data_IF_497397026955
#
_entry.id   IF_497397026955
#
_cell.length_a   1.000
_cell.length_b   1.000
_cell.length_c   1.000
_cell.angle_alpha   90.00
_cell.angle_beta   90.00
_cell.angle_gamma   90.00
#
_symmetry.space_group_name_H-M   'P 1'
#
loop_
_entity.id
_entity.type
_entity.pdbx_description
1 polymer ?
#
# COMPACT_ATOMS: atom_id res chain seq x y z
N UNK A 1 22.41 13.71 9.63
CA UNK A 1 22.98 12.36 9.60
C UNK A 1 21.80 12.05 8.62
N UNK A 2 22.07 11.40 7.68
CA UNK A 2 21.02 10.77 7.16
C UNK A 2 21.00 9.48 7.16
N UNK A 3 20.16 8.38 7.07
CA UNK A 3 19.77 7.44 7.42
C UNK A 3 20.27 6.28 6.01
N UNK A 4 21.53 5.68 6.27
CA UNK A 4 21.95 4.91 4.51
C UNK A 4 19.96 4.11 4.54
N UNK A 5 19.34 3.45 5.64
CA UNK A 5 17.98 2.99 5.44
C UNK A 5 16.84 3.64 4.93
N UNK A 6 16.92 5.05 4.51
CA UNK A 6 16.47 6.07 4.36
C UNK A 6 16.23 6.14 2.75
N UNK A 7 17.32 6.20 2.57
CA UNK A 7 17.75 5.63 0.50
C UNK A 7 16.81 4.28 0.32
N UNK A 8 17.08 3.46 0.81
CA UNK A 8 16.31 2.14 0.45
C UNK A 8 15.00 2.11 1.15
N UNK A 9 14.57 2.94 2.05
CA UNK A 9 13.01 2.89 2.54
C UNK A 9 12.52 4.15 2.33
N UNK A 10 12.94 5.18 1.08
CA UNK A 10 12.40 6.61 1.19
C UNK A 10 12.97 7.15 -0.36
N UNK A 11 12.97 5.83 -1.14
CA UNK A 11 12.92 6.15 -2.57
C UNK A 11 14.02 6.41 -3.48
N UNK A 12 14.65 5.71 -3.62
CA UNK A 12 16.03 5.17 -4.06
C UNK A 12 16.09 3.57 -4.25
N UNK A 13 15.29 3.10 -3.68
CA UNK A 13 15.50 1.18 -3.80
C UNK A 13 14.09 0.52 -4.87
N UNK A 14 14.36 0.20 -6.06
CA UNK A 14 13.64 -0.50 -7.06
C UNK A 14 12.55 -1.49 -6.27
N UNK A 15 13.00 -2.00 -5.00
CA UNK A 15 11.73 -2.58 -4.18
C UNK A 15 10.72 -1.82 -3.39
N UNK A 16 9.62 -2.10 -3.72
CA UNK A 16 8.14 -1.81 -2.52
C UNK A 16 7.63 -3.10 -2.45
N UNK A 17 6.85 -2.97 -1.54
CA UNK A 17 5.68 -3.79 -1.38
C UNK A 17 4.15 -3.27 -1.43
N UNK A 18 3.69 -4.51 -1.56
CA UNK A 18 2.13 -5.12 -1.97
C UNK A 18 1.70 -5.04 -0.59
N UNK A 19 0.56 -4.61 0.13
CA UNK A 19 -0.51 -4.57 1.35
C UNK A 19 -1.86 -5.04 0.75
N UNK A 20 -2.50 -5.81 1.68
CA UNK A 20 -4.05 -5.48 1.70
C UNK A 20 -4.27 -5.01 2.76
N UNK A 21 -4.63 -3.73 2.78
CA UNK A 21 -5.22 -2.57 3.79
C UNK A 21 -6.73 -2.99 3.95
N UNK A 22 -7.36 -2.85 5.04
CA UNK A 22 -9.10 -2.38 5.19
C UNK A 22 -8.83 -0.80 5.36
N UNK A 23 -9.67 -0.04 4.58
CA UNK A 23 -10.13 1.15 4.65
C UNK A 23 -11.69 1.23 4.73
N UNK A 24 -12.15 2.48 5.46
CA UNK A 24 -13.01 3.60 5.76
C UNK A 24 -13.27 3.68 4.20
N UNK A 25 -15.11 3.58 3.74
CA UNK A 25 -15.23 4.14 2.40
C UNK A 25 -16.11 5.12 2.91
N UNK A 26 -15.60 6.35 2.94
CA UNK A 26 -16.28 7.52 4.08
C UNK A 26 -17.67 7.95 3.18
N UNK A 27 -17.99 7.40 2.35
CA UNK A 27 -19.39 7.33 1.51
C UNK A 27 -20.11 6.59 1.72
N UNK A 28 -20.29 5.44 1.46
CA UNK A 28 -21.12 4.24 1.69
C UNK A 28 -20.90 3.69 3.47
N UNK A 29 -19.84 4.16 3.75
CA UNK A 29 -19.88 3.75 4.94
C UNK A 29 -19.38 2.38 5.35
N UNK A 30 -18.65 1.87 5.07
CA UNK A 30 -18.70 0.69 4.43
C UNK A 30 -16.92 0.12 4.67
N UNK A 31 -16.42 -1.04 5.27
CA UNK A 31 -15.15 -1.20 5.29
C UNK A 31 -14.41 -1.90 3.62
N UNK A 32 -13.26 -2.21 3.08
CA UNK A 32 -13.10 -2.40 1.87
C UNK A 32 -12.03 -2.47 2.18
N UNK A 33 -11.34 -3.70 1.35
CA UNK A 33 -9.88 -4.27 1.43
C UNK A 33 -9.06 -3.49 0.13
N UNK A 34 -8.36 -3.11 0.40
CA UNK A 34 -7.45 -2.42 -0.71
C UNK A 34 -6.57 -2.16 -0.86
N UNK A 35 -5.45 -2.68 -2.16
CA UNK A 35 -4.10 -2.77 -2.21
C UNK A 35 -3.28 -1.39 -2.47
N UNK A 36 -2.44 -1.71 -1.18
CA UNK A 36 -1.97 -0.49 -0.86
C UNK A 36 -0.66 -0.28 -0.68
N UNK A 37 0.75 0.43 -1.55
CA UNK A 37 2.03 0.45 -1.13
C UNK A 37 2.65 1.07 -0.27
N UNK A 38 3.65 0.55 0.12
CA UNK A 38 4.58 1.09 1.13
C UNK A 38 5.39 2.71 0.38
N UNK A 39 5.37 2.71 -0.91
CA UNK A 39 6.27 4.40 -1.35
C UNK A 39 5.51 3.89 -2.96
N UNK A 40 5.75 5.19 -3.52
CA UNK A 40 5.16 5.44 -5.05
C UNK A 40 6.45 4.21 -5.93
N UNK A 41 5.68 3.56 -6.95
CA UNK A 41 6.33 2.94 -7.36
C UNK A 41 7.05 3.63 -8.63
N UNK A 42 8.23 3.04 -9.66
CA UNK A 42 8.96 3.47 -10.71
C UNK A 42 7.89 3.13 -11.87
N UNK A 43 8.05 3.58 -12.77
CA UNK A 43 7.42 2.69 -14.33
C UNK A 43 6.23 3.32 -14.17
N UNK A 44 5.61 1.97 -15.44
CA UNK A 44 4.43 2.25 -15.89
C UNK A 44 3.18 2.47 -14.52
N UNK A 45 3.49 1.70 -13.64
CA UNK A 45 2.63 1.43 -12.41
C UNK A 45 2.28 2.37 -11.59
N UNK A 46 2.89 3.62 -11.40
CA UNK A 46 3.06 4.89 -11.06
C UNK A 46 2.09 5.69 -12.07
N UNK A 47 1.54 5.41 -12.89
CA UNK A 47 0.43 5.74 -13.31
C UNK A 47 -1.21 5.04 -13.00
N UNK A 48 -0.78 4.51 -12.60
CA UNK A 48 -2.07 3.46 -11.72
C UNK A 48 -1.76 3.45 -9.91
N UNK A 49 -1.22 4.46 -9.33
CA UNK A 49 -0.67 4.61 -7.94
C UNK A 49 -1.51 6.37 -7.68
N UNK A 50 -1.93 6.26 -6.36
CA UNK A 50 -2.43 7.32 -6.28
C UNK A 50 -2.46 7.60 -4.73
N UNK A 51 -2.12 9.18 -4.56
CA UNK A 51 -1.78 9.07 -2.58
C UNK A 51 -3.06 9.53 -2.24
N UNK A 52 -3.72 8.42 -1.38
CA UNK A 52 -5.04 8.81 -0.37
C UNK A 52 -4.92 9.29 0.69
N UNK A 53 -5.60 10.17 1.35
CA UNK A 53 -5.60 10.56 2.63
C UNK A 53 -6.89 10.14 3.54
N UNK A 54 -6.27 8.56 4.27
CA UNK A 54 -7.28 7.63 4.87
C UNK A 54 -7.90 8.77 6.20
N UNK A 55 -8.93 8.69 6.21
CA UNK A 55 -9.49 8.97 7.50
C UNK A 55 -9.49 7.54 8.80
N UNK A 56 -9.63 8.17 10.10
CA UNK A 56 -9.03 6.72 11.26
C UNK A 56 -9.77 5.91 11.18
N UNK A 57 -9.93 4.71 11.29
CA UNK A 57 -10.79 3.55 11.63
C UNK A 57 -11.54 3.14 12.78
N UNK A 58 -10.66 4.04 13.71
CA UNK A 58 -11.45 3.98 15.47
C UNK A 58 -11.14 4.94 15.29
N UNK A 59 -11.78 6.14 17.18
CA UNK A 59 -11.41 6.98 17.90
C UNK A 59 -10.24 6.53 18.86
N UNK A 60 -10.35 5.21 19.00
CA UNK A 60 -8.98 4.90 19.95
C UNK A 60 -7.28 4.64 18.78
N UNK A 61 -7.65 4.65 17.88
CA UNK A 61 -6.13 4.62 17.03
C UNK A 61 -5.66 6.17 16.90
N UNK A 62 -4.47 6.33 18.10
CA UNK A 62 -3.60 7.07 17.92
C UNK A 62 -2.17 6.78 17.47
N UNK A 63 -1.59 7.52 16.70
CA UNK A 63 -0.28 7.38 16.44
C UNK A 63 0.22 7.67 17.48
N UNK A 64 1.56 6.90 17.38
CA UNK A 64 2.69 6.94 18.69
C UNK A 64 3.50 8.65 18.67
N UNK A 65 3.28 9.04 19.57
CA UNK A 65 3.40 10.88 20.15
C UNK A 65 5.23 10.37 19.79
N UNK A 66 6.07 10.20 19.60
CA UNK A 66 7.60 9.39 19.07
C UNK A 66 7.47 9.40 18.08
N UNK A 67 6.68 9.64 16.83
CA UNK A 67 6.93 9.24 15.74
C UNK A 67 7.02 10.86 14.69
N UNK A 68 6.99 11.82 15.27
CA UNK A 68 6.77 12.86 14.28
C UNK A 68 5.57 13.71 13.63
N UNK A 69 5.32 14.37 12.62
CA UNK A 69 4.00 14.98 12.24
C UNK A 69 3.86 13.20 10.97
N UNK A 70 2.44 13.02 11.72
CA UNK A 70 1.72 11.80 11.39
C UNK A 70 0.54 11.97 9.76
N UNK A 71 1.48 11.27 8.68
CA UNK A 71 0.98 11.94 7.38
C UNK A 71 -0.27 10.63 7.22
N UNK A 72 -1.40 10.87 6.92
CA UNK A 72 -2.50 9.65 7.06
C UNK A 72 -2.36 9.46 4.97
N UNK A 73 -1.73 10.03 4.56
CA UNK A 73 -1.42 9.34 3.11
C UNK A 73 -0.65 8.12 2.86
N UNK A 74 -1.75 7.71 2.47
CA UNK A 74 -1.36 6.04 1.42
C UNK A 74 -1.36 6.33 0.24
N UNK A 75 -0.18 5.28 -0.34
CA UNK A 75 -0.23 4.55 -1.71
C UNK A 75 -1.86 4.01 -1.93
N UNK A 76 -2.30 3.91 -3.03
CA UNK A 76 -3.60 3.46 -3.08
C UNK A 76 -3.45 2.98 -4.41
N UNK A 77 -3.37 1.27 -4.95
CA UNK A 77 -3.26 0.93 -6.01
C UNK A 77 -4.93 1.07 -6.84
N UNK A 78 -4.65 1.56 -8.39
CA UNK A 78 -6.11 2.06 -8.59
C UNK A 78 -5.79 0.74 -10.04
N UNK A 79 -7.62 0.39 -10.27
CA UNK A 79 -7.53 -0.14 -11.39
C UNK A 79 -7.48 0.27 -12.82
N UNK A 80 -7.76 1.69 -12.80
CA UNK A 80 -7.47 2.88 -14.03
C UNK A 80 -6.36 3.38 -13.35
N UNK A 81 -5.91 4.04 -14.85
CA UNK A 81 -4.28 4.91 -14.66
C UNK A 81 -5.19 6.06 -14.59
N UNK A 82 -4.60 7.11 -13.57
CA UNK A 82 -5.04 8.75 -13.36
C UNK A 82 -5.49 9.31 -14.37
N UNK A 83 -4.74 9.07 -15.62
CA UNK A 83 -5.41 9.88 -16.94
C UNK A 83 -6.51 9.90 -16.41
N UNK A 84 -7.35 8.37 -16.14
CA UNK A 84 -8.88 8.42 -16.58
C UNK A 84 -10.20 9.25 -15.36
N UNK A 85 -9.16 9.88 -14.59
CA UNK A 85 -10.34 10.06 -13.27
C UNK A 85 -9.36 9.72 -12.34
N UNK A 86 -9.42 11.05 -11.53
CA UNK A 86 -8.72 10.80 -9.84
C UNK A 86 -9.66 9.92 -9.33
N UNK A 87 -9.35 9.46 -8.18
CA UNK A 87 -10.20 8.95 -6.69
C UNK A 87 -11.46 9.21 -6.47
N UNK A 88 -12.10 8.87 -6.02
CA UNK A 88 -14.19 8.66 -6.25
C UNK A 88 -14.52 7.97 -5.32
N UNK A 89 -14.84 8.53 -4.31
CA UNK A 89 -15.29 7.80 -2.94
C UNK A 89 -16.66 7.00 -3.62
N UNK A 90 -17.27 8.07 -4.60
CA UNK A 90 -18.45 6.64 -4.75
C UNK A 90 -18.15 5.92 -5.81
N UNK A 91 -17.21 5.72 -6.59
CA UNK A 91 -16.82 4.63 -7.48
C UNK A 91 -16.13 3.97 -6.58
N UNK A 92 -16.82 2.60 -6.30
CA UNK A 92 -16.32 1.04 -5.32
C UNK A 92 -15.21 0.66 -6.51
N UNK A 93 -15.49 0.71 -7.88
CA UNK A 93 -14.55 -0.21 -8.26
C UNK A 93 -13.38 0.51 -8.92
N UNK A 94 -13.32 1.95 -8.38
CA UNK A 94 -11.52 2.72 -8.72
C UNK A 94 -10.44 1.99 -8.08
N UNK A 95 -10.88 0.91 -6.86
CA UNK A 95 -9.56 0.56 -6.22
C UNK A 95 -9.81 -1.09 -6.36
N UNK A 96 -8.09 -1.29 -6.54
CA UNK A 96 -8.19 -2.77 -6.49
C UNK A 96 -8.16 -3.67 -5.15
N UNK A 97 -8.89 -4.67 -4.87
CA UNK A 97 -9.42 -5.27 -4.03
C UNK A 97 -8.47 -6.77 -3.43
N UNK A 98 -9.09 -7.60 -2.59
CA UNK A 98 -8.37 -8.78 -2.48
C UNK A 98 -8.42 -9.77 -3.78
N UNK A 99 -9.84 -9.73 -4.27
CA UNK A 99 -10.19 -10.71 -5.61
C UNK A 99 -9.11 -9.97 -6.73
N UNK A 100 -8.80 -8.84 -6.57
CA UNK A 100 -8.02 -8.66 -7.95
C UNK A 100 -6.39 -8.73 -8.03
N UNK A 101 -6.14 -9.43 -6.46
CA UNK A 101 -4.42 -9.44 -6.66
C UNK A 101 -3.70 -10.58 -7.60
N UNK A 102 -4.57 -11.70 -7.76
CA UNK A 102 -3.56 -12.72 -9.27
C UNK A 102 -3.49 -11.87 -10.86
N UNK A 103 -4.67 -10.70 -10.46
CA UNK A 103 -4.58 -10.04 -11.95
C UNK A 103 -3.46 -8.85 -11.65
N UNK A 104 -3.08 -8.48 -10.63
CA UNK A 104 -2.19 -7.44 -10.02
C UNK A 104 -0.90 -8.18 -10.20
N UNK A 105 -0.19 -9.22 -9.59
CA UNK A 105 0.62 -10.07 -9.93
C UNK A 105 0.76 -10.44 -11.50
N UNK A 106 -0.37 -10.51 -12.19
CA UNK A 106 -0.24 -11.34 -13.72
C UNK A 106 0.54 -9.94 -14.61
N UNK A 107 -0.31 -8.64 -14.29
CA UNK A 107 0.10 -7.54 -14.48
C UNK A 107 1.30 -6.99 -14.35
N UNK A 108 2.23 -7.50 -12.99
CA UNK A 108 3.45 -6.76 -13.09
C UNK A 108 4.28 -8.21 -13.56
N UNK A 109 4.23 -9.34 -13.87
CA UNK A 109 5.12 -9.84 -14.29
C UNK A 109 5.17 -9.96 -16.04
N UNK A 110 3.77 -9.39 -16.80
CA UNK A 110 3.73 -9.29 -17.68
C UNK A 110 4.42 -7.80 -18.44
N UNK A 111 5.15 -6.56 -17.01
CA UNK A 111 5.13 -5.26 -17.57
C UNK A 111 7.10 -5.81 -16.74
N UNK A 112 7.52 -6.48 -16.53
CA UNK A 112 8.91 -6.83 -16.47
C UNK A 112 9.17 -6.81 -15.18
N UNK A 113 8.35 -6.53 -14.06
CA UNK A 113 8.21 -6.64 -12.42
C UNK A 113 8.50 -7.73 -12.28
N UNK A 114 9.80 -8.08 -10.88
CA UNK A 114 10.20 -9.45 -10.30
C UNK A 114 9.30 -8.87 -9.29
N UNK A 115 8.59 -10.54 -9.20
CA UNK A 115 8.08 -10.57 -8.00
C UNK A 115 9.07 -10.91 -6.93
N UNK A 116 9.37 -10.91 -5.87
CA UNK A 116 10.18 -11.18 -4.98
C UNK A 116 9.76 -12.38 -3.46
N UNK A 117 9.82 -13.65 -4.17
CA UNK A 117 8.90 -15.07 -3.68
C UNK A 117 9.60 -14.97 -2.49
N UNK A 118 11.23 -14.93 -2.51
CA UNK A 118 12.27 -15.83 -1.08
C UNK A 118 11.99 -14.89 -0.16
N UNK A 119 11.82 -13.25 0.13
CA UNK A 119 11.25 -12.03 0.71
C UNK A 119 10.50 -12.43 1.36
N UNK A 120 9.69 -12.25 0.56
CA UNK A 120 8.75 -12.81 0.69
C UNK A 120 7.66 -14.01 1.52
N UNK A 121 8.25 -15.23 1.23
CA UNK A 121 7.89 -16.34 2.21
C UNK A 121 8.98 -16.32 3.40
N UNK A 122 10.31 -15.62 3.74
CA UNK A 122 11.18 -15.51 4.66
C UNK A 122 10.13 -14.45 5.46
N UNK A 123 9.49 -13.14 5.08
CA UNK A 123 8.57 -12.70 5.90
C UNK A 123 7.40 -12.98 6.50
N UNK A 124 7.08 -14.62 6.11
CA UNK A 124 5.59 -15.15 5.84
C UNK A 124 5.80 -16.34 7.35
N UNK A 125 7.02 -16.60 6.87
CA UNK A 125 7.78 -17.24 7.92
C UNK A 125 8.37 -17.13 9.08
N UNK A 126 8.57 -15.61 9.00
CA UNK A 126 9.36 -15.03 10.61
C UNK A 126 8.20 -14.92 11.33
N UNK A 127 8.76 -15.11 13.08
CA UNK A 127 7.68 -14.52 14.46
C UNK A 127 7.61 -13.11 14.29
N UNK A 128 8.55 -12.28 12.93
CA UNK A 128 8.31 -10.71 13.37
C UNK A 128 6.84 -10.50 12.40
N UNK A 129 6.00 -9.70 12.53
CA UNK A 129 4.74 -9.29 11.98
C UNK A 129 4.88 -8.49 11.30
N UNK A 130 5.12 -8.74 10.21
CA UNK A 130 5.37 -7.46 9.17
C UNK A 130 3.82 -7.24 8.13
N UNK A 131 3.29 -6.11 8.77
CA UNK A 131 1.57 -5.49 8.29
C UNK A 131 1.53 -5.56 10.18
N UNK A 132 0.51 -4.99 10.37
CA UNK A 132 -0.59 -4.64 11.10
C UNK A 132 -0.87 -3.45 11.36
N UNK A 133 -1.34 -3.04 12.66
CA UNK A 133 -1.83 -1.35 12.87
C UNK A 133 -0.18 -0.80 12.68
N UNK A 134 0.09 0.49 11.99
CA UNK A 134 1.23 1.05 11.62
C UNK A 134 1.31 1.98 13.09
N UNK A 135 2.33 2.19 13.55
CA UNK A 135 2.70 3.41 14.53
C UNK A 135 2.67 4.74 14.55
N UNK A 136 2.60 4.95 13.14
CA UNK A 136 3.07 6.21 12.32
C UNK A 136 1.79 6.58 11.34
N UNK A 137 0.81 5.89 11.19
CA UNK A 137 -0.62 6.31 10.59
C UNK A 137 -1.43 5.71 11.54
N UNK A 138 -2.59 6.12 10.65
CA UNK A 138 -4.10 5.56 11.40
C UNK A 138 -4.72 4.87 9.99
N UNK A 139 -3.98 3.35 10.18
CA UNK A 139 -4.06 2.38 9.18
C UNK A 139 -4.51 1.27 10.15
N UNK A 140 -5.59 0.42 8.94
CA UNK A 140 -6.21 -1.03 9.50
C UNK A 140 -5.15 -1.72 9.79
N UNK A 141 -5.56 -3.15 10.19
CA UNK A 141 -4.58 -4.18 9.87
C UNK A 141 -4.20 -4.83 8.48
N UNK A 142 -3.31 -4.17 8.23
CA UNK A 142 -2.63 -4.03 6.68
C UNK A 142 -1.85 -5.72 6.86
N UNK A 143 -1.78 -6.63 5.60
CA UNK A 143 -1.20 -7.79 5.81
C UNK A 143 -0.71 -7.41 4.64
N UNK A 144 0.79 -8.16 4.24
CA UNK A 144 1.76 -8.47 2.87
C UNK A 144 1.11 -9.17 2.19
N UNK A 145 1.38 -9.12 0.94
CA UNK A 145 0.90 -9.55 -0.32
C UNK A 145 2.05 -10.11 -0.74
N UNK A 146 3.47 -9.12 -0.92
CA UNK A 146 4.29 -9.50 -1.93
C UNK A 146 5.53 -8.56 -1.84
N UNK A 147 6.86 -9.17 -1.59
CA UNK A 147 7.78 -7.88 -2.39
C UNK A 147 7.97 -7.94 -3.92
N UNK A 148 8.04 -6.59 -4.28
CA UNK A 148 7.97 -6.30 -6.35
C UNK A 148 9.67 -5.96 -5.87
N UNK A 149 10.49 -6.21 -7.17
CA UNK A 149 11.45 -5.57 -7.50
C UNK A 149 10.89 -4.84 -9.11
N UNK A 150 11.41 -3.30 -9.04
CA UNK A 150 10.81 -3.03 -10.78
C UNK A 150 12.35 -1.74 -11.00
#
# INVERSE_FOLDING_TARGET
>A
MESPFANFGSGSGNTFVLYLEPILNSYWKTYQNVITLDRMPNGILADMVCLVNLPKLSAFQEAGNMFGNVSNCVYVLLRYPKKSGCFNWKNTDIFMGADDIPSVLGYLRANGYTIDTDLTKMMFKSRVEVGGVSDRRFSGDRKIICFVSG
#
